data_IF_344921200872
#
_entry.id   IF_344921200872
#
_cell.length_a   1.000
_cell.length_b   1.000
_cell.length_c   1.000
_cell.angle_alpha   90.00
_cell.angle_beta   90.00
_cell.angle_gamma   90.00
#
_symmetry.space_group_name_H-M   'P 1'
#
loop_
_entity.id
_entity.type
_entity.pdbx_description
1 polymer ?
#
# COMPACT_ATOMS: atom_id res chain seq x y z
N UNK A 1 72.85 -84.33 -3.61
CA UNK A 1 71.94 -83.58 -4.26
C UNK A 1 70.85 -82.99 -3.02
N UNK A 2 70.69 -81.69 -3.22
CA UNK A 2 69.38 -81.21 -3.09
C UNK A 2 69.58 -79.55 -3.57
N UNK A 3 68.90 -79.46 -4.39
CA UNK A 3 68.86 -77.92 -5.18
C UNK A 3 67.87 -76.87 -4.22
N UNK A 4 68.42 -75.73 -3.32
CA UNK A 4 67.95 -75.11 -2.89
C UNK A 4 67.80 -74.12 -3.50
N UNK A 5 66.77 -74.37 -4.85
CA UNK A 5 65.86 -73.24 -5.50
C UNK A 5 64.41 -73.55 -4.76
N UNK A 6 64.05 -71.90 -5.05
CA UNK A 6 64.31 -70.85 -5.73
C UNK A 6 63.64 -69.69 -5.31
N UNK A 7 63.35 -69.00 -4.02
CA UNK A 7 62.35 -68.06 -3.63
C UNK A 7 62.22 -66.87 -3.54
N UNK A 8 63.23 -66.39 -4.47
CA UNK A 8 63.65 -64.87 -5.35
C UNK A 8 62.80 -64.85 -6.27
N UNK A 9 62.45 -65.75 -7.66
CA UNK A 9 61.60 -65.56 -8.53
C UNK A 9 60.79 -64.56 -9.00
N UNK A 10 59.75 -64.56 -7.60
CA UNK A 10 58.29 -63.72 -7.62
C UNK A 10 58.09 -62.26 -6.59
N UNK A 11 59.74 -61.89 -6.10
CA UNK A 11 59.33 -60.76 -5.81
C UNK A 11 59.18 -59.58 -6.63
N UNK A 12 59.69 -59.67 -8.04
CA UNK A 12 59.66 -58.55 -8.85
C UNK A 12 57.76 -58.22 -8.95
N UNK A 13 57.24 -59.46 -9.44
CA UNK A 13 55.90 -59.63 -9.65
C UNK A 13 55.15 -59.00 -8.33
N UNK A 14 55.47 -59.55 -7.40
CA UNK A 14 54.36 -59.01 -6.01
C UNK A 14 54.69 -57.56 -5.56
N UNK A 15 56.00 -57.00 -6.22
CA UNK A 15 56.07 -55.56 -5.70
C UNK A 15 55.07 -55.12 -6.94
N UNK A 16 54.87 -55.36 -8.41
CA UNK A 16 54.72 -54.63 -9.27
C UNK A 16 52.80 -54.73 -9.05
N UNK A 17 51.86 -55.36 -8.78
CA UNK A 17 50.88 -56.29 -7.94
C UNK A 17 50.75 -55.00 -6.95
N UNK A 18 51.70 -54.51 -5.78
CA UNK A 18 51.59 -53.76 -4.56
C UNK A 18 51.40 -52.29 -5.19
N UNK A 19 52.08 -51.77 -6.21
CA UNK A 19 52.20 -50.76 -6.95
C UNK A 19 50.98 -50.38 -7.58
N UNK A 20 50.74 -51.84 -8.40
CA UNK A 20 49.13 -51.12 -8.92
C UNK A 20 48.18 -50.97 -7.96
N UNK A 21 48.07 -51.97 -7.22
CA UNK A 21 46.98 -51.16 -5.95
C UNK A 21 47.03 -50.04 -5.52
N UNK A 22 48.31 -49.63 -4.79
CA UNK A 22 48.62 -48.35 -4.24
C UNK A 22 47.93 -47.43 -5.07
N UNK A 23 47.97 -47.31 -7.12
CA UNK A 23 47.91 -46.34 -7.41
C UNK A 23 46.35 -46.80 -7.92
N UNK A 24 46.05 -47.82 -7.93
CA UNK A 24 44.28 -47.65 -7.82
C UNK A 24 43.16 -46.80 -6.29
N UNK A 25 44.21 -47.50 -5.36
CA UNK A 25 43.76 -46.74 -4.19
C UNK A 25 43.94 -45.49 -4.24
N UNK A 26 44.84 -45.06 -4.75
CA UNK A 26 45.12 -43.44 -4.98
C UNK A 26 44.13 -42.60 -6.03
N UNK A 27 43.77 -42.86 -6.86
CA UNK A 27 43.05 -42.90 -7.80
C UNK A 27 41.48 -43.01 -7.32
N UNK A 28 41.10 -43.82 -6.41
CA UNK A 28 39.80 -43.57 -5.55
C UNK A 28 39.63 -42.78 -4.75
N UNK A 29 40.54 -42.69 -4.12
CA UNK A 29 40.22 -41.65 -3.19
C UNK A 29 40.84 -39.70 -3.62
N UNK A 30 41.22 -40.12 -5.06
CA UNK A 30 41.21 -38.44 -5.69
C UNK A 30 39.49 -38.43 -6.41
N UNK A 31 39.31 -39.20 -6.64
CA UNK A 31 37.86 -39.10 -7.38
C UNK A 31 36.99 -39.07 -6.37
N UNK A 32 36.98 -39.83 -4.59
CA UNK A 32 36.40 -39.27 -3.48
C UNK A 32 36.41 -37.73 -3.51
N UNK A 33 37.59 -37.37 -3.49
CA UNK A 33 37.70 -36.52 -3.01
C UNK A 33 36.83 -34.94 -4.38
N UNK A 34 36.97 -35.09 -5.36
CA UNK A 34 36.52 -34.62 -6.44
C UNK A 34 34.82 -34.94 -6.15
N UNK A 35 34.58 -36.05 -5.89
CA UNK A 35 32.95 -36.19 -5.89
C UNK A 35 32.71 -34.99 -4.71
N UNK A 36 33.62 -35.18 -3.41
CA UNK A 36 33.17 -34.43 -2.21
C UNK A 36 32.86 -32.77 -2.78
N UNK A 37 34.13 -32.69 -3.11
CA UNK A 37 34.13 -30.98 -3.93
C UNK A 37 33.06 -30.59 -4.43
N UNK A 38 32.54 -31.40 -5.68
CA UNK A 38 31.89 -30.78 -6.20
C UNK A 38 30.32 -30.98 -5.53
N UNK A 39 30.25 -31.75 -4.87
CA UNK A 39 28.76 -31.84 -3.57
C UNK A 39 29.03 -30.81 -3.01
N UNK A 40 29.95 -30.38 -2.35
CA UNK A 40 30.07 -29.13 -1.23
C UNK A 40 29.65 -27.98 -1.79
N UNK A 41 29.84 -27.92 -3.56
CA UNK A 41 29.56 -26.59 -4.44
C UNK A 41 28.61 -26.68 -4.70
N UNK A 42 27.83 -27.95 -4.91
CA UNK A 42 26.21 -27.79 -5.40
C UNK A 42 25.68 -27.42 -4.11
N UNK A 43 26.22 -27.74 -2.42
CA UNK A 43 25.19 -27.66 -1.52
C UNK A 43 25.28 -26.19 -1.32
N UNK A 44 26.61 -25.22 -1.53
CA UNK A 44 26.50 -24.01 -1.44
C UNK A 44 25.90 -23.18 -2.33
N UNK A 45 25.46 -23.67 -3.33
CA UNK A 45 24.71 -22.32 -4.43
C UNK A 45 23.37 -22.66 -4.56
N UNK A 46 22.85 -24.29 -3.58
CA UNK A 46 21.91 -24.41 -3.15
C UNK A 46 21.20 -23.51 -2.25
N UNK A 47 22.54 -23.28 -1.29
CA UNK A 47 21.68 -22.86 0.21
C UNK A 47 22.02 -20.89 -0.44
N UNK A 48 22.75 -20.49 -1.22
CA UNK A 48 23.04 -19.11 -1.64
C UNK A 48 21.27 -19.07 -2.05
N UNK A 49 20.98 -19.66 -3.25
CA UNK A 49 19.85 -19.55 -3.78
C UNK A 49 18.37 -19.65 -2.53
N UNK A 50 18.70 -20.39 -1.75
CA UNK A 50 17.62 -20.66 -0.66
C UNK A 50 17.40 -19.27 0.30
N UNK A 51 18.68 -18.56 0.55
CA UNK A 51 18.88 -17.54 1.33
C UNK A 51 18.23 -15.69 0.71
N UNK A 52 18.58 -16.18 -0.90
CA UNK A 52 17.76 -14.90 -1.83
C UNK A 52 16.44 -15.42 -1.28
N UNK A 53 15.34 -16.65 -2.01
CA UNK A 53 14.46 -16.84 -1.58
C UNK A 53 13.87 -16.07 -0.27
N UNK A 54 14.53 -16.46 0.54
CA UNK A 54 14.01 -15.80 2.01
C UNK A 54 13.52 -14.41 1.66
N UNK A 55 15.17 -14.02 1.76
CA UNK A 55 14.64 -12.28 1.25
C UNK A 55 13.77 -11.75 0.29
N UNK A 56 13.41 -12.65 -0.92
CA UNK A 56 12.38 -12.24 -1.95
C UNK A 56 10.90 -12.59 -0.78
N UNK A 57 10.67 -13.18 0.15
CA UNK A 57 9.34 -13.76 0.65
C UNK A 57 9.28 -12.54 1.72
N UNK A 58 10.44 -12.01 2.45
CA UNK A 58 10.06 -10.90 3.36
C UNK A 58 10.13 -9.64 2.35
N UNK A 59 10.45 -9.43 1.59
CA UNK A 59 9.63 -8.53 0.68
C UNK A 59 8.68 -8.33 -0.02
N UNK A 60 8.27 -9.58 0.14
CA UNK A 60 6.98 -9.52 -0.36
C UNK A 60 5.63 -9.75 0.52
N UNK A 61 6.18 -9.84 2.27
CA UNK A 61 5.67 -10.00 2.79
C UNK A 61 5.48 -8.57 3.74
N UNK A 62 6.56 -7.46 3.05
CA UNK A 62 6.26 -6.19 3.56
C UNK A 62 5.96 -5.69 2.42
N UNK A 63 5.53 -5.67 1.25
CA UNK A 63 4.87 -5.02 0.21
C UNK A 63 3.30 -5.38 0.36
N UNK A 64 2.74 -6.51 0.75
CA UNK A 64 1.19 -7.03 0.82
C UNK A 64 1.02 -6.64 2.17
N UNK A 65 1.55 -6.26 3.40
CA UNK A 65 1.47 -5.28 4.63
C UNK A 65 1.33 -3.71 3.92
N UNK A 66 1.90 -3.22 3.45
CA UNK A 66 1.74 -1.83 2.98
C UNK A 66 0.51 -1.82 1.70
N UNK A 67 0.06 -2.80 1.39
CA UNK A 67 -0.52 -2.68 0.31
C UNK A 67 -2.15 -2.81 0.77
N UNK A 68 -2.06 -3.01 1.94
CA UNK A 68 -2.93 -3.41 3.01
C UNK A 68 -3.52 -2.19 4.03
N UNK A 69 -2.16 -1.51 4.09
CA UNK A 69 -2.46 -0.38 4.63
C UNK A 69 -2.86 0.78 4.09
N UNK A 70 -2.60 0.78 2.73
CA UNK A 70 -2.96 1.91 1.41
C UNK A 70 -4.44 1.36 1.19
N UNK A 71 -5.19 -0.16 1.32
CA UNK A 71 -6.56 -0.24 1.18
C UNK A 71 -7.59 0.33 2.37
N UNK A 72 -7.08 0.18 2.93
CA UNK A 72 -7.62 0.56 4.76
C UNK A 72 -7.60 2.02 4.30
N UNK A 73 -6.94 2.83 4.08
CA UNK A 73 -6.46 4.30 4.16
C UNK A 73 -7.16 4.89 3.44
N UNK A 74 -7.56 3.98 1.83
CA UNK A 74 -8.37 4.34 0.80
C UNK A 74 -9.94 4.19 1.13
N UNK A 75 -9.91 3.56 1.38
CA UNK A 75 -12.03 2.77 2.37
C UNK A 75 -12.18 4.13 3.35
N UNK A 76 -11.15 4.28 4.23
CA UNK A 76 -11.59 5.48 5.47
C UNK A 76 -11.45 6.66 4.44
N UNK A 77 -10.55 6.67 3.60
CA UNK A 77 -10.68 8.57 2.83
C UNK A 77 -11.84 8.91 2.34
N UNK A 78 -12.37 7.39 1.27
CA UNK A 78 -13.79 7.56 0.44
C UNK A 78 -14.67 7.50 1.40
N UNK A 79 -15.17 6.84 2.28
CA UNK A 79 -16.33 7.05 3.09
C UNK A 79 -16.27 8.49 3.92
N UNK A 80 -14.97 9.09 4.08
CA UNK A 80 -14.97 10.10 4.71
C UNK A 80 -15.70 11.35 3.88
N UNK A 81 -15.25 11.05 2.04
CA UNK A 81 -15.60 12.02 1.30
C UNK A 81 -17.19 11.81 1.24
N UNK A 82 -17.72 10.74 0.86
CA UNK A 82 -18.96 10.11 1.34
C UNK A 82 -19.85 11.12 1.88
N UNK A 83 -19.17 10.67 3.54
CA UNK A 83 -20.28 11.61 4.41
C UNK A 83 -20.09 13.23 4.30
N UNK A 84 -18.68 13.76 4.02
CA UNK A 84 -19.13 15.21 3.77
C UNK A 84 -19.50 15.46 2.65
N UNK A 85 -19.80 15.21 1.42
CA UNK A 85 -20.72 14.92 0.22
C UNK A 85 -22.14 14.94 0.85
N UNK A 86 -22.30 13.86 1.84
CA UNK A 86 -24.14 14.57 2.19
C UNK A 86 -24.08 15.11 3.00
N UNK A 87 -23.33 15.67 3.39
CA UNK A 87 -23.75 16.96 4.59
C UNK A 87 -23.55 18.29 3.97
N UNK A 88 -22.52 18.43 3.47
CA UNK A 88 -23.10 19.27 2.13
C UNK A 88 -24.37 19.39 1.47
N UNK A 89 -24.48 18.38 0.76
CA UNK A 89 -25.69 18.37 0.19
C UNK A 89 -26.91 18.46 1.22
N UNK A 90 -27.24 18.04 2.08
CA UNK A 90 -28.28 18.45 3.14
C UNK A 90 -28.10 19.50 3.78
N UNK A 91 -26.74 20.10 3.71
CA UNK A 91 -26.68 21.77 4.62
C UNK A 91 -27.30 22.75 2.82
N UNK A 92 -27.05 22.45 2.30
CA UNK A 92 -27.45 23.35 0.09
C UNK A 92 -28.62 23.24 0.52
N UNK A 93 -29.48 21.51 0.93
CA UNK A 93 -30.90 22.03 0.70
C UNK A 93 -31.48 22.61 1.70
N UNK A 94 -31.00 22.44 2.67
CA UNK A 94 -31.44 23.34 3.79
C UNK A 94 -31.50 25.00 3.67
N UNK A 95 -30.50 25.69 3.64
CA UNK A 95 -30.33 26.33 3.05
C UNK A 95 -31.12 27.09 2.08
N UNK A 96 -30.82 26.57 1.08
CA UNK A 96 -31.65 27.29 -0.08
C UNK A 96 -33.54 26.80 0.22
N UNK A 97 -33.88 25.78 0.90
CA UNK A 97 -35.45 25.78 1.39
C UNK A 97 -35.59 26.87 2.51
N UNK A 98 -34.87 27.55 3.30
CA UNK A 98 -35.22 28.33 3.91
C UNK A 98 -34.99 29.73 2.93
N UNK A 99 -34.06 30.10 2.18
CA UNK A 99 -33.82 31.14 1.07
C UNK A 99 -35.75 31.27 0.12
N UNK A 100 -36.26 30.08 -0.16
CA UNK A 100 -37.08 29.94 -0.87
C UNK A 100 -38.47 30.50 0.23
N UNK A 101 -38.70 29.85 1.18
CA UNK A 101 -39.68 30.22 2.62
C UNK A 101 -39.50 31.74 2.50
N UNK A 102 -38.09 32.38 2.66
CA UNK A 102 -38.12 33.58 3.05
C UNK A 102 -38.70 34.75 2.25
N UNK A 103 -37.84 34.58 0.97
CA UNK A 103 -38.26 34.80 -0.41
C UNK A 103 -40.12 34.84 -0.22
N UNK A 104 -40.48 33.63 -0.41
CA UNK A 104 -42.43 33.47 -0.66
C UNK A 104 -43.02 34.29 0.62
N UNK A 105 -42.85 34.46 1.51
CA UNK A 105 -43.08 35.50 2.75
C UNK A 105 -43.03 36.89 2.59
N UNK A 106 -41.92 36.87 1.77
CA UNK A 106 -41.61 38.64 1.15
C UNK A 106 -42.53 39.09 0.05
N UNK A 107 -42.79 37.88 -0.68
CA UNK A 107 -43.62 38.19 -1.66
C UNK A 107 -45.42 38.30 -1.30
N UNK A 108 -45.48 37.41 -0.03
CA UNK A 108 -46.59 37.74 0.90
C UNK A 108 -47.19 39.06 0.82
N UNK A 109 -46.07 39.54 1.58
CA UNK A 109 -45.79 41.12 1.99
C UNK A 109 -45.92 42.36 1.00
N UNK A 110 -45.53 41.82 -0.40
CA UNK A 110 -45.69 42.87 -1.17
C UNK A 110 -46.77 42.75 -1.98
N UNK A 111 -47.49 41.62 -2.19
CA UNK A 111 -48.86 41.07 -2.89
C UNK A 111 -49.80 41.80 -1.43
N UNK A 112 -49.40 41.60 -0.16
CA UNK A 112 -50.76 41.93 0.71
C UNK A 112 -51.02 43.63 0.72
N UNK A 113 -49.36 44.48 0.59
CA UNK A 113 -49.15 45.47 0.18
C UNK A 113 -49.90 46.38 -0.98
N UNK A 114 -50.03 45.67 -1.82
CA UNK A 114 -50.70 45.85 -3.38
C UNK A 114 -52.03 46.11 -3.12
N UNK A 115 -52.73 44.92 -2.43
CA UNK A 115 -54.20 44.80 -2.00
C UNK A 115 -54.56 46.11 -1.59
N UNK A 116 -54.07 46.48 -0.57
CA UNK A 116 -54.20 47.34 0.33
C UNK A 116 -54.20 48.65 -0.36
N UNK A 117 -53.14 49.12 -1.28
CA UNK A 117 -52.48 50.15 -1.79
C UNK A 117 -51.71 51.24 -0.09
N UNK A 118 -50.63 49.81 0.18
CA UNK A 118 -49.97 50.23 1.23
C UNK A 118 -48.57 50.48 1.16
N UNK A 119 -48.16 51.26 0.71
CA UNK A 119 -46.99 51.72 -0.19
C UNK A 119 -45.78 50.97 0.94
N UNK A 120 -45.71 51.32 1.70
CA UNK A 120 -44.90 51.19 3.35
C UNK A 120 -44.68 49.69 3.31
N UNK A 121 -45.72 48.74 2.76
CA UNK A 121 -45.72 47.35 2.96
C UNK A 121 -44.81 46.71 2.23
N UNK A 122 -45.36 47.39 0.30
CA UNK A 122 -44.79 47.29 -0.71
C UNK A 122 -43.24 47.22 -0.30
N UNK A 123 -42.84 48.53 -0.11
CA UNK A 123 -41.24 48.97 0.39
C UNK A 123 -40.85 47.79 1.47
N UNK A 124 -41.67 47.63 2.28
CA UNK A 124 -41.44 46.28 3.43
C UNK A 124 -40.60 45.09 2.62
N UNK A 125 -42.20 44.11 1.82
CA UNK A 125 -41.24 43.10 1.32
C UNK A 125 -40.48 43.36 0.53
N UNK A 126 -40.02 44.39 -0.85
CA UNK A 126 -39.29 44.68 -1.58
C UNK A 126 -37.76 44.58 -0.82
N UNK A 127 -37.58 45.17 0.46
CA UNK A 127 -35.92 45.37 1.37
C UNK A 127 -35.98 44.22 1.36
N UNK A 128 -37.10 43.01 2.39
CA UNK A 128 -36.76 41.74 2.77
C UNK A 128 -36.39 40.66 1.36
N UNK A 129 -36.86 41.01 0.63
CA UNK A 129 -36.70 40.40 -1.23
C UNK A 129 -35.63 40.36 -1.20
N UNK A 130 -34.66 41.76 -1.35
CA UNK A 130 -33.66 42.31 -1.01
C UNK A 130 -32.45 41.56 -0.42
N UNK A 131 -32.65 41.79 0.83
CA UNK A 131 -32.15 41.52 1.69
C UNK A 131 -31.47 39.45 1.68
N UNK A 132 -32.83 39.28 1.53
CA UNK A 132 -32.97 37.55 1.06
C UNK A 132 -31.89 37.21 -0.49
N UNK A 133 -32.23 37.66 -1.17
CA UNK A 133 -30.96 38.11 -2.62
C UNK A 133 -29.27 38.16 -2.29
N UNK A 134 -29.28 39.37 -1.16
CA UNK A 134 -28.04 39.63 -0.95
C UNK A 134 -27.25 38.10 -0.13
N UNK A 135 -28.23 37.38 0.70
CA UNK A 135 -27.45 36.48 1.19
C UNK A 135 -27.06 35.31 0.23
N UNK A 136 -25.61 34.89 0.93
CA UNK A 136 -25.27 33.97 -0.05
C UNK A 136 -25.36 32.60 1.37
N UNK A 137 -26.34 31.62 0.73
CA UNK A 137 -26.80 30.50 1.23
C UNK A 137 -25.63 29.58 1.90
N UNK A 138 -24.14 29.64 0.51
CA UNK A 138 -22.89 28.59 1.23
C UNK A 138 -21.91 29.11 1.77
N UNK A 139 -22.32 30.49 2.48
CA UNK A 139 -21.31 31.52 3.44
C UNK A 139 -20.48 30.77 4.39
N UNK A 140 -21.59 30.12 5.06
CA UNK A 140 -21.13 29.23 6.45
C UNK A 140 -20.36 27.80 6.45
N UNK A 141 -20.86 27.51 4.81
CA UNK A 141 -20.48 26.20 4.36
C UNK A 141 -18.85 26.04 4.00
N UNK A 142 -18.61 26.97 3.30
CA UNK A 142 -17.27 27.19 2.53
C UNK A 142 -16.34 27.47 3.97
N UNK A 143 -16.53 28.32 4.86
CA UNK A 143 -15.79 28.35 6.10
C UNK A 143 -15.69 27.13 6.59
N UNK A 144 -16.52 26.21 7.09
CA UNK A 144 -16.65 25.08 7.44
C UNK A 144 -15.72 24.01 6.35
N UNK A 145 -15.68 23.98 5.19
CA UNK A 145 -14.81 22.93 4.37
C UNK A 145 -13.46 23.61 4.27
N UNK A 146 -13.30 24.87 3.90
CA UNK A 146 -11.67 25.40 4.53
C UNK A 146 -11.09 24.67 5.73
N UNK A 147 -11.69 25.52 6.85
CA UNK A 147 -11.16 24.64 7.46
C UNK A 147 -11.00 23.05 8.21
N UNK A 148 -11.45 22.09 7.46
CA UNK A 148 -11.61 20.89 7.63
C UNK A 148 -10.35 20.21 6.20
N UNK A 149 -10.16 20.98 5.31
CA UNK A 149 -9.35 20.69 4.68
C UNK A 149 -7.51 21.01 4.92
N UNK A 150 -7.58 22.55 5.69
CA UNK A 150 -5.97 22.43 6.40
C UNK A 150 -5.70 21.52 7.43
N UNK A 151 -6.85 20.88 8.01
CA UNK A 151 -6.01 19.91 9.09
C UNK A 151 -6.09 18.31 8.33
N UNK A 152 -6.85 18.00 7.72
CA UNK A 152 -6.23 16.86 6.86
C UNK A 152 -4.81 16.73 6.09
N UNK A 153 -4.16 17.84 5.92
CA UNK A 153 -2.64 17.81 5.34
C UNK A 153 -1.66 18.16 6.45
N UNK A 154 -2.26 18.03 8.06
CA UNK A 154 -0.97 18.24 8.42
C UNK A 154 -1.17 17.03 9.77
N UNK A 155 -2.19 15.91 9.41
CA UNK A 155 -2.10 14.75 9.64
C UNK A 155 -0.36 13.98 9.14
N UNK A 156 0.01 13.67 9.31
CA UNK A 156 1.79 12.93 9.25
C UNK A 156 1.49 11.64 7.90
N UNK A 157 0.47 11.37 7.81
CA UNK A 157 -0.12 10.12 7.28
C UNK A 157 0.53 10.40 5.51
N UNK A 158 1.22 11.52 5.37
CA UNK A 158 1.93 11.37 4.09
C UNK A 158 3.41 10.66 3.93
N UNK A 159 3.70 10.95 5.34
CA UNK A 159 5.20 9.65 5.26
C UNK A 159 5.08 8.48 5.26
N UNK A 160 5.71 8.76 3.95
CA UNK A 160 6.69 7.51 3.39
C UNK A 160 7.67 7.31 3.91
N UNK A 161 8.34 6.41 5.28
CA UNK A 161 9.64 6.76 4.89
C UNK A 161 10.40 5.52 4.26
N UNK A 162 11.26 6.27 3.29
CA UNK A 162 11.79 5.73 2.30
C UNK A 162 13.02 4.69 2.80
#
# INVERSE_FOLDING_TARGET
MESKENKHSNLPEEINKTINKTGQIVEKGKSFADDVNSTANNLGGTIDKAKELVGDVNELQKTYTESQKIKSDTILGLEKIKQNHQTINKHIDTEYKKQKQQMDKASDVVDAGLLSDDIEKIREGLNAMTNVANHNPMADLKKHLDNQIEKNFNDDDFTIDV
#
